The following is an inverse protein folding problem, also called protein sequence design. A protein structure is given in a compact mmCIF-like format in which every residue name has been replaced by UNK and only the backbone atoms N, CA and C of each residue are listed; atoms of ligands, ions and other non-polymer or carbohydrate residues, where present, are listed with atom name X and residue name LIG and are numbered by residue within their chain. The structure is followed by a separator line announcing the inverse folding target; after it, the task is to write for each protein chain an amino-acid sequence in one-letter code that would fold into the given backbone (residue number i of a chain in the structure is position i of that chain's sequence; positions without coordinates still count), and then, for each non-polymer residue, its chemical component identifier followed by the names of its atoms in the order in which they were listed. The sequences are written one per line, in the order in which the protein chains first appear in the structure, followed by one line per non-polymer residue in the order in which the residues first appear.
data_IF_915655248970
#
_entry.id   IF_915655248970
#
_cell.length_a   1.000
_cell.length_b   1.000
_cell.length_c   1.000
_cell.angle_alpha   90.00
_cell.angle_beta   90.00
_cell.angle_gamma   90.00
#
_symmetry.space_group_name_H-M   'P 1'
#
loop_
_entity.id
_entity.type
_entity.pdbx_description
1 polymer ?
#
# COMPACT_ATOMS: atom_id res chain seq x y z
N UNK A 1 -9.65 -21.70 2.60
CA UNK A 1 -10.13 -21.21 1.95
C UNK A 1 -11.45 -21.36 2.66
N UNK A 2 -11.95 -22.07 3.56
CA UNK A 2 -12.60 -21.65 4.78
C UNK A 2 -12.82 -21.15 5.31
N UNK A 3 -13.93 -20.16 5.86
CA UNK A 3 -13.89 -18.98 6.46
C UNK A 3 -13.17 -17.74 5.73
N UNK A 4 -12.86 -17.40 5.28
CA UNK A 4 -12.25 -16.19 4.14
C UNK A 4 -13.49 -15.68 4.18
N UNK A 5 -13.90 -14.31 4.63
CA UNK A 5 -14.54 -13.76 4.34
C UNK A 5 -14.93 -12.85 2.96
N UNK A 6 -13.04 -12.47 2.79
CA UNK A 6 -12.89 -11.70 0.93
C UNK A 6 -13.47 -12.65 0.36
N UNK A 7 -13.37 -14.36 0.04
CA UNK A 7 -13.68 -15.17 -0.74
C UNK A 7 -14.64 -15.24 -1.33
N UNK A 8 -16.11 -14.96 0.37
CA UNK A 8 -17.18 -15.12 0.35
C UNK A 8 -17.74 -14.06 -0.20
N UNK A 9 -17.16 -12.91 -0.05
CA UNK A 9 -17.35 -11.49 -1.14
C UNK A 9 -17.28 -11.38 -2.13
N UNK A 10 -15.84 -12.02 -2.58
CA UNK A 10 -15.65 -12.35 -3.99
C UNK A 10 -16.78 -13.87 -4.92
N UNK A 11 -17.15 -14.43 -3.84
CA UNK A 11 -17.65 -15.44 -4.93
C UNK A 11 -19.36 -15.22 -4.58
N UNK A 12 -19.38 -13.69 -4.22
CA UNK A 12 -20.97 -13.02 -4.12
C UNK A 12 -21.78 -14.24 -2.93
N UNK A 13 -21.11 -14.55 -1.96
CA UNK A 13 -22.06 -15.45 -0.84
C UNK A 13 -22.40 -14.33 0.30
N UNK A 14 -21.08 -13.56 0.34
CA UNK A 14 -21.26 -12.44 1.72
C UNK A 14 -21.73 -11.31 1.08
N UNK A 15 -22.76 -10.08 1.35
CA UNK A 15 -22.46 -9.00 1.39
C UNK A 15 -21.67 -7.99 1.03
N UNK A 16 -21.42 -7.03 -0.03
CA UNK A 16 -20.32 -5.95 0.45
C UNK A 16 -21.22 -4.93 -0.28
N UNK A 17 -20.53 -3.62 -0.18
CA UNK A 17 -21.18 -2.46 -1.10
C UNK A 17 -19.85 -2.46 -2.06
N UNK A 18 -20.03 -3.08 -3.14
CA UNK A 18 -19.40 -2.77 -4.56
C UNK A 18 -19.07 -1.77 -5.17
N UNK A 19 -17.76 -1.60 -5.67
CA UNK A 19 -17.59 -0.23 -6.36
C UNK A 19 -17.12 -0.52 -8.12
N UNK A 20 -16.06 -1.71 -8.17
CA UNK A 20 -15.35 -2.33 -9.02
C UNK A 20 -15.57 -3.91 -8.94
N UNK A 21 -16.10 -4.47 -10.18
CA UNK A 21 -15.21 -5.79 -9.75
C UNK A 21 -15.05 -6.22 -11.72
N UNK A 22 -14.28 -7.12 -11.69
CA UNK A 22 -13.62 -7.46 -13.31
C UNK A 22 -13.02 -9.12 -12.94
N UNK A 23 -12.59 -9.92 -13.77
CA UNK A 23 -12.44 -10.99 -13.99
C UNK A 23 -10.99 -11.51 -12.86
N UNK A 24 -10.84 -10.42 -12.11
CA UNK A 24 -9.28 -10.71 -11.10
C UNK A 24 -9.54 -10.20 -10.21
N UNK A 25 -10.30 -8.60 -10.24
CA UNK A 25 -10.04 -8.41 -8.83
C UNK A 25 -11.90 -7.83 -8.33
N UNK A 26 -12.24 -7.38 -7.40
CA UNK A 26 -13.30 -6.91 -6.78
C UNK A 26 -12.77 -5.61 -5.86
N UNK A 27 -13.67 -4.52 -5.75
CA UNK A 27 -13.50 -3.55 -4.75
C UNK A 27 -14.78 -3.02 -4.21
N UNK A 28 -14.76 -3.06 -2.90
CA UNK A 28 -15.65 -2.95 -1.99
C UNK A 28 -15.60 -2.24 -0.78
N UNK A 29 -16.66 -1.24 0.04
CA UNK A 29 -16.37 -0.53 1.17
C UNK A 29 -15.91 -1.18 2.22
N UNK A 30 -14.93 -0.90 3.07
CA UNK A 30 -14.04 -1.96 4.49
C UNK A 30 -15.67 -1.26 5.56
N UNK A 31 -15.84 -2.08 5.84
CA UNK A 31 -16.87 -2.23 6.99
C UNK A 31 -16.53 -1.10 8.16
N UNK A 32 -15.23 -1.13 8.53
CA UNK A 32 -14.74 -0.36 9.95
C UNK A 32 -15.34 1.36 9.68
N UNK A 33 -15.01 1.89 8.30
CA UNK A 33 -15.42 3.31 7.86
C UNK A 33 -14.90 4.30 8.49
N UNK A 34 -13.25 4.03 9.43
CA UNK A 34 -12.72 4.80 10.14
C UNK A 34 -12.48 6.22 9.07
N UNK A 35 -12.43 6.32 7.85
CA UNK A 35 -12.26 7.43 7.00
C UNK A 35 -13.10 7.02 5.97
N UNK A 36 -13.53 8.57 5.42
CA UNK A 36 -14.39 8.89 4.45
C UNK A 36 -14.44 7.73 3.17
N UNK A 37 -13.63 7.99 2.64
CA UNK A 37 -13.15 6.66 1.68
C UNK A 37 -11.94 5.62 2.02
N UNK A 38 -12.45 4.49 2.69
CA UNK A 38 -11.75 3.68 2.93
C UNK A 38 -12.51 2.12 2.19
N UNK A 39 -11.66 1.82 0.66
CA UNK A 39 -11.93 0.68 0.12
C UNK A 39 -10.75 -0.37 0.02
N UNK A 40 -11.61 -1.13 -0.33
CA UNK A 40 -10.55 -2.73 -0.55
C UNK A 40 -10.83 -3.25 -1.83
N UNK A 41 -9.03 -3.46 -2.12
CA UNK A 41 -8.56 -3.57 -3.72
C UNK A 41 -8.85 -4.88 -3.27
N UNK A 42 -9.36 -6.05 -3.41
CA UNK A 42 -9.27 -7.56 -3.37
C UNK A 42 -8.58 -8.39 -4.37
N UNK A 43 -8.19 -9.44 -4.74
CA UNK A 43 -7.84 -10.57 -5.46
C UNK A 43 -9.31 -11.15 -5.49
N UNK A 44 -9.87 -11.71 -6.41
CA UNK A 44 -10.85 -12.79 -6.69
C UNK A 44 -10.67 -13.90 -5.66
N UNK A 45 -9.17 -14.64 -6.42
CA UNK A 45 -8.45 -15.41 -6.13
C UNK A 45 -7.87 -15.42 -4.82
N UNK A 46 -8.02 -16.26 -3.77
CA UNK A 46 -7.23 -16.23 -2.51
C UNK A 46 -5.97 -16.09 -3.09
N UNK A 47 -5.50 -15.02 -2.34
CA UNK A 47 -4.03 -14.89 -2.59
C UNK A 47 -3.38 -14.23 -0.98
N UNK A 48 -1.99 -14.77 -0.82
CA UNK A 48 -1.12 -13.69 0.51
C UNK A 48 -0.85 -12.83 -0.12
N UNK A 49 -0.26 -11.57 1.09
CA UNK A 49 -0.01 -9.88 0.42
C UNK A 49 1.39 -10.55 -0.18
N UNK A 50 2.34 -11.30 0.22
CA UNK A 50 3.69 -11.49 -0.90
C UNK A 50 3.24 -11.35 -1.90
N UNK A 51 2.37 -11.98 -2.29
CA UNK A 51 2.24 -13.16 -3.69
C UNK A 51 1.45 -11.47 -4.71
N UNK A 52 0.48 -10.95 -3.65
CA UNK A 52 0.06 -9.68 -4.51
C UNK A 52 0.72 -8.57 -4.99
N UNK A 53 2.38 -8.56 -3.76
CA UNK A 53 2.99 -7.27 -3.77
C UNK A 53 4.38 -7.79 -4.48
N UNK A 54 4.53 -9.11 -5.10
CA UNK A 54 5.91 -9.44 -6.04
C UNK A 54 4.95 -9.49 -7.41
N UNK A 55 3.68 -8.95 -7.82
CA UNK A 55 2.99 -8.89 -8.60
C UNK A 55 2.08 -7.80 -8.85
N UNK A 56 2.04 -6.65 -8.61
CA UNK A 56 1.12 -5.76 -8.01
C UNK A 56 0.72 -4.88 -8.91
N UNK A 57 1.18 -5.36 -10.23
CA UNK A 57 0.46 -4.27 -11.60
C UNK A 57 -0.91 -4.08 -12.11
N UNK A 58 -1.22 -5.00 -11.85
CA UNK A 58 -2.87 -4.68 -12.63
C UNK A 58 -3.74 -4.38 -10.73
N UNK A 59 -3.03 -4.84 -9.90
CA UNK A 59 -3.74 -4.57 -8.66
C UNK A 59 -3.49 -3.18 -8.56
N UNK A 60 -2.52 -2.83 -8.21
CA UNK A 60 -1.69 -1.27 -8.79
C UNK A 60 -2.77 -0.07 -9.29
N UNK A 61 -2.70 -0.47 -10.75
CA UNK A 61 -3.57 0.20 -11.63
C UNK A 61 -5.13 0.59 -11.13
N UNK A 62 -5.82 -0.57 -10.58
CA UNK A 62 -7.10 -0.88 -9.81
C UNK A 62 -7.45 -0.15 -8.91
N UNK A 63 -5.98 0.02 -7.56
CA UNK A 63 -6.24 0.77 -6.71
C UNK A 63 -5.96 2.50 -6.87
N UNK A 64 -5.27 2.69 -8.25
CA UNK A 64 -5.02 3.85 -8.58
C UNK A 64 -6.29 4.67 -8.55
N UNK A 65 -6.68 3.65 -9.66
CA UNK A 65 -8.39 4.25 -10.60
C UNK A 65 -9.23 4.40 -9.64
N UNK A 66 -9.35 3.76 -8.57
CA UNK A 66 -10.01 4.16 -7.49
C UNK A 66 -9.46 5.31 -6.85
N UNK A 67 -8.88 5.20 -6.09
CA UNK A 67 -7.87 6.79 -5.12
C UNK A 67 -8.47 7.75 -6.20
N UNK A 68 -7.91 7.66 -7.50
CA UNK A 68 -8.34 8.78 -8.90
C UNK A 68 -9.71 9.16 -8.59
N UNK A 69 -10.68 8.09 -8.47
CA UNK A 69 -12.26 8.41 -8.52
C UNK A 69 -13.09 9.04 -7.25
N UNK A 70 -12.35 8.44 -6.48
CA UNK A 70 -12.85 8.52 -5.18
C UNK A 70 -12.38 9.91 -4.04
N UNK A 71 -11.21 10.38 -4.39
CA UNK A 71 -10.52 10.99 -3.97
C UNK A 71 -10.02 12.08 -3.90
N UNK A 72 -10.33 12.91 -4.92
CA UNK A 72 -10.11 14.01 -5.68
C UNK A 72 -8.75 14.90 -5.26
N UNK A 73 -8.62 14.95 -3.66
CA UNK A 73 -7.49 16.05 -2.90
C UNK A 73 -6.94 14.98 -2.39
N UNK A 74 -6.92 14.09 -2.64
CA UNK A 74 -5.57 12.92 -2.40
C UNK A 74 -5.48 11.83 -1.93
N UNK A 75 -4.73 10.50 -1.82
CA UNK A 75 -5.11 9.23 -1.08
C UNK A 75 -3.91 8.93 -0.97
N UNK A 76 -4.01 7.56 0.05
CA UNK A 76 -3.32 6.99 0.30
C UNK A 76 -3.22 5.19 0.37
N UNK A 77 -2.46 4.26 -0.76
CA UNK A 77 -2.68 3.06 -0.52
C UNK A 77 -1.57 2.26 0.54
N UNK A 78 -2.50 1.37 1.22
CA UNK A 78 -1.87 0.43 2.13
C UNK A 78 -1.94 -1.27 1.69
N UNK A 79 -0.79 -1.47 2.19
CA UNK A 79 -1.03 -2.86 2.72
C UNK A 79 -0.64 -3.29 3.92
N UNK A 80 -1.21 -3.58 5.04
CA UNK A 80 -0.82 -4.67 6.07
C UNK A 80 -0.21 -6.04 6.31
N UNK A 81 0.74 -6.27 6.98
CA UNK A 81 1.92 -7.12 6.77
C UNK A 81 1.84 -7.52 8.07
N UNK A 82 1.24 -9.04 8.47
CA UNK A 82 1.35 -9.28 10.08
C UNK A 82 0.67 -8.80 11.22
N UNK A 83 1.03 -9.25 12.25
CA UNK A 83 0.43 -8.62 13.37
C UNK A 83 0.15 -6.99 14.08
N UNK A 84 1.54 -7.02 14.32
CA UNK A 84 1.91 -5.48 14.53
C UNK A 84 1.21 -4.40 13.55
N UNK A 85 1.22 -4.38 12.35
CA UNK A 85 0.48 -4.13 11.16
C UNK A 85 -0.90 -3.86 11.28
N UNK A 86 -1.99 -4.78 12.30
CA UNK A 86 -2.98 -5.38 12.09
C UNK A 86 -3.99 -5.75 11.23
N UNK A 87 -2.81 -6.57 10.33
CA UNK A 87 -3.69 -7.54 9.20
C UNK A 87 -4.53 -8.09 9.57
N UNK A 88 -5.76 -7.98 9.54
CA UNK A 88 -7.08 -8.51 9.74
C UNK A 88 -7.46 -9.70 9.18
N UNK A 89 -7.01 -9.96 7.69
CA UNK A 89 -7.47 -10.59 6.63
C UNK A 89 -6.08 -11.26 6.00
N UNK A 90 -6.03 -13.05 6.28
CA UNK A 90 -5.08 -13.41 5.51
C UNK A 90 -5.09 -13.24 3.68
N UNK A 91 -5.87 -12.82 3.44
CA UNK A 91 -5.88 -12.73 2.16
C UNK A 91 -6.03 -11.64 1.82
N UNK A 92 -5.11 -11.31 0.70
CA UNK A 92 -4.47 -10.20 0.04
C UNK A 92 -5.49 -8.60 -0.19
N UNK A 93 -5.17 -7.65 0.18
CA UNK A 93 -5.74 -6.35 0.34
C UNK A 93 -5.04 -5.00 0.01
N UNK A 94 -5.35 -4.38 -0.65
CA UNK A 94 -5.09 -3.03 -0.47
C UNK A 94 -6.38 -2.21 -0.49
N UNK A 95 -5.82 -1.48 0.80
CA UNK A 95 -6.27 -0.44 1.27
C UNK A 95 -6.58 1.08 0.07
N UNK A 96 -7.76 1.51 -0.14
CA UNK A 96 -7.39 2.87 -1.23
C UNK A 96 -7.88 3.72 0.25
N UNK A 97 -7.28 4.75 0.61
CA UNK A 97 -8.10 5.79 2.03
C UNK A 97 -7.86 6.83 0.94
N UNK A 98 -8.77 7.99 2.09
CA UNK A 98 -9.21 9.40 1.61
C UNK A 98 -9.76 9.93 2.89
N UNK A 99 -9.46 11.54 2.97
CA UNK A 99 -10.24 11.83 4.07
C UNK A 99 -9.44 13.20 4.15
N UNK A 100 -10.01 14.15 4.52
CA UNK A 100 -9.85 15.33 5.45
C UNK A 100 -9.02 15.23 7.02
N UNK A 101 -7.88 15.66 6.88
CA UNK A 101 -6.60 15.56 7.63
C UNK A 101 -5.73 14.56 7.59
N UNK A 102 -5.68 13.69 6.42
CA UNK A 102 -4.70 12.80 6.38
C UNK A 102 -3.34 14.00 5.65
N UNK A 103 -2.39 13.33 6.29
CA UNK A 103 -0.74 13.94 6.39
C UNK A 103 0.26 12.31 5.23
N UNK A 104 0.39 13.17 4.72
CA UNK A 104 1.80 12.71 4.13
C UNK A 104 2.60 11.60 5.24
N UNK A 105 2.69 10.24 4.97
CA UNK A 105 3.67 9.12 5.03
C UNK A 105 5.14 10.28 5.57
N UNK A 106 5.61 10.66 4.91
CA UNK A 106 6.71 11.63 5.04
C UNK A 106 6.93 12.30 6.18
N UNK A 107 7.40 11.49 7.49
CA UNK A 107 7.77 12.24 8.24
C UNK A 107 8.75 13.44 8.02
N UNK A 108 8.94 14.63 9.01
CA UNK A 108 9.59 15.89 8.23
C UNK A 108 10.96 15.22 9.20
N UNK A 109 12.27 15.28 8.60
CA UNK A 109 13.54 15.60 9.04
C UNK A 109 13.84 14.26 9.33
N UNK A 110 15.30 14.01 8.79
CA UNK A 110 15.90 13.04 9.44
C UNK A 110 17.46 12.56 8.80
N UNK A 111 18.32 11.75 9.01
CA UNK A 111 19.25 10.86 8.55
C UNK A 111 18.76 9.84 7.15
N UNK A 112 19.31 10.14 6.08
CA UNK A 112 19.11 8.98 5.18
C UNK A 112 20.20 7.82 4.96
N UNK A 113 19.90 6.65 5.39
CA UNK A 113 20.81 5.69 5.23
C UNK A 113 20.88 4.89 4.13
N UNK A 114 21.70 4.59 3.13
CA UNK A 114 21.70 3.85 2.24
C UNK A 114 20.92 2.22 2.32
N UNK A 115 20.36 0.92 2.14
CA UNK A 115 19.92 0.29 2.55
C UNK A 115 19.93 -0.84 1.07
N UNK A 116 19.69 -0.83 -0.22
CA UNK A 116 19.83 -1.70 -1.04
C UNK A 116 19.93 -0.53 -2.24
N UNK A 117 20.40 -0.78 -3.06
CA UNK A 117 20.46 -0.26 -4.81
C UNK A 117 20.36 -1.37 -5.95
N UNK A 118 19.27 -1.67 -6.75
CA UNK A 118 19.31 -2.82 -7.65
C UNK A 118 18.41 -1.51 -9.01
N UNK A 119 18.96 -2.62 -10.13
CA UNK A 119 18.32 -1.91 -11.54
C UNK A 119 16.99 -1.28 -11.53
N UNK A 120 17.38 -0.06 -11.70
CA UNK A 120 16.19 0.86 -11.70
C UNK A 120 15.43 1.43 -10.47
N UNK A 121 16.20 1.41 -9.47
CA UNK A 121 15.14 1.76 -7.79
C UNK A 121 16.52 1.67 -6.51
N UNK A 122 16.39 2.42 -5.77
CA UNK A 122 16.81 2.65 -4.38
C UNK A 122 16.19 2.40 -3.39
N UNK A 123 16.69 1.76 -1.96
CA UNK A 123 15.88 1.81 -0.86
C UNK A 123 17.16 2.57 0.13
N UNK A 124 16.49 3.11 0.94
CA UNK A 124 16.73 4.48 1.83
C UNK A 124 16.29 3.77 3.06
N UNK A 125 16.53 3.71 4.33
CA UNK A 125 16.31 3.69 5.79
C UNK A 125 16.14 6.17 6.30
N UNK A 126 15.23 5.96 6.24
CA UNK A 126 14.65 7.54 6.99
C UNK A 126 14.76 7.29 8.56
N UNK A 127 15.11 8.46 9.23
CA UNK A 127 15.16 8.14 10.73
C UNK A 127 14.17 9.08 11.09
N UNK A 128 12.80 8.70 11.62
CA UNK A 128 11.89 9.68 11.61
C UNK A 128 11.35 9.41 13.32
N UNK A 129 11.74 8.98 14.46
CA UNK A 129 11.44 8.53 15.83
C UNK A 129 10.64 7.86 15.80
N UNK A 130 9.52 7.61 14.80
CA UNK A 130 8.44 6.50 15.24
C UNK A 130 8.03 7.06 13.68
N UNK A 131 7.78 5.71 13.01
CA UNK A 131 7.52 4.17 13.36
C UNK A 131 9.35 3.96 13.53
N UNK A 132 10.06 3.20 14.23
CA UNK A 132 11.53 2.59 14.28
C UNK A 132 11.89 2.08 13.06
N UNK A 133 10.94 1.80 12.07
CA UNK A 133 11.68 1.53 10.60
C UNK A 133 10.87 2.02 9.94
N UNK A 134 11.57 2.91 9.00
CA UNK A 134 10.86 3.39 7.99
C UNK A 134 12.00 3.57 6.50
N UNK A 135 11.61 2.85 5.88
CA UNK A 135 12.17 2.55 4.25
C UNK A 135 11.53 3.35 3.38
N UNK A 136 12.54 3.90 2.37
CA UNK A 136 11.32 3.94 1.60
C UNK A 136 12.37 4.00 0.01
N UNK A 137 11.44 3.22 -0.73
CA UNK A 137 11.93 3.23 -2.20
C UNK A 137 11.92 4.03 -3.00
N UNK A 138 12.59 4.43 -3.97
CA UNK A 138 12.10 5.52 -4.73
C UNK A 138 13.36 5.29 -6.21
N UNK A 139 12.41 5.19 -7.62
CA UNK A 139 12.84 5.52 -8.61
C UNK A 139 14.64 5.87 -8.87
N UNK A 140 15.24 5.61 -9.81
CA UNK A 140 16.69 6.30 -9.99
C UNK A 140 15.78 7.49 -11.05
N UNK A 141 15.42 7.16 -11.97
CA UNK A 141 14.53 8.20 -12.81
C UNK A 141 13.51 9.08 -11.95
N UNK A 142 13.35 10.30 -11.91
CA UNK A 142 12.57 11.14 -11.69
C UNK A 142 11.34 10.74 -12.38
N UNK A 143 10.01 10.48 -11.52
CA UNK A 143 8.96 9.53 -11.94
C UNK A 143 7.33 10.34 -10.96
N UNK A 144 6.71 10.37 -11.85
CA UNK A 144 5.21 10.63 -11.21
C UNK A 144 4.85 9.16 -10.18
N UNK A 145 4.36 9.40 -8.98
CA UNK A 145 3.63 8.79 -8.59
C UNK A 145 2.83 7.46 -8.81
N UNK A 146 2.06 8.47 -10.19
CA UNK A 146 1.28 7.99 -11.16
C UNK A 146 1.71 6.59 -12.02
N UNK A 147 2.95 7.48 -12.77
CA UNK A 147 3.96 6.52 -13.29
C UNK A 147 4.06 5.29 -13.00
N UNK A 148 4.89 5.82 -12.00
CA UNK A 148 5.25 4.26 -11.21
C UNK A 148 4.26 3.25 -11.10
N UNK A 149 2.89 3.53 -10.46
CA UNK A 149 2.30 2.71 -10.31
C UNK A 149 1.32 2.31 -11.78
N UNK A 150 2.04 2.82 -12.64
CA UNK A 150 1.29 1.99 -13.93
C UNK A 150 2.53 1.19 -14.81
N UNK A 151 3.95 1.32 -14.10
CA UNK A 151 4.90 0.17 -14.04
C UNK A 151 5.10 -0.67 -13.39
N UNK A 152 4.37 -1.64 -13.84
CA UNK A 152 4.14 -3.31 -13.41
C UNK A 152 5.19 -4.20 -13.21
N UNK A 153 6.37 -3.89 -13.83
CA UNK A 153 7.72 -4.35 -13.84
C UNK A 153 8.44 -4.02 -12.82
N UNK A 154 8.55 -2.20 -12.58
CA UNK A 154 9.13 -1.59 -11.63
C UNK A 154 8.93 -1.21 -10.20
N UNK A 155 7.23 -1.66 -9.89
CA UNK A 155 6.55 -1.73 -9.30
C UNK A 155 6.56 -2.85 -8.39
N UNK A 156 6.23 -4.03 -9.01
CA UNK A 156 6.52 -5.24 -8.51
C UNK A 156 8.24 -5.71 -7.75
N UNK A 157 8.93 -5.22 -8.52
CA UNK A 157 10.45 -5.71 -8.15
C UNK A 157 10.61 -4.88 -6.98
N UNK A 158 10.31 -3.08 -6.33
CA UNK A 158 10.03 -2.77 -5.71
C UNK A 158 9.40 -3.07 -4.24
N UNK A 159 8.07 -3.86 -4.63
CA UNK A 159 7.06 -4.37 -3.60
C UNK A 159 8.00 -5.94 -3.24
N UNK A 160 8.41 -6.77 -4.51
CA UNK A 160 9.66 -7.84 -3.90
C UNK A 160 10.05 -7.30 -2.89
N UNK A 161 11.14 -6.52 -3.00
CA UNK A 161 12.45 -5.80 -2.05
C UNK A 161 12.11 -5.52 -0.88
N UNK A 162 11.09 -4.68 -0.78
CA UNK A 162 10.20 -4.21 0.48
C UNK A 162 9.55 -5.13 1.40
N UNK A 163 8.78 -6.43 1.05
CA UNK A 163 8.21 -7.18 1.82
C UNK A 163 9.43 -8.15 1.83
N UNK A 164 10.23 -8.40 1.11
CA UNK A 164 11.77 -9.35 1.50
C UNK A 164 12.56 -8.37 3.00
N UNK A 165 12.40 -6.92 2.66
CA UNK A 165 12.85 -6.45 3.80
C UNK A 165 12.19 -6.26 5.44
N UNK A 166 10.84 -5.99 4.87
CA UNK A 166 9.47 -6.33 5.81
C UNK A 166 9.93 -7.14 6.77
N UNK A 167 10.21 -8.46 6.03
CA UNK A 167 10.15 -9.85 7.00
C UNK A 167 11.21 -9.90 7.75
N UNK A 168 12.27 -9.25 7.01
CA UNK A 168 13.87 -9.88 7.65
C UNK A 168 13.91 -8.61 8.72
N UNK A 169 13.51 -7.62 9.04
CA UNK A 169 13.52 -6.45 9.72
C UNK A 169 12.15 -6.12 10.78
N UNK A 170 11.11 -6.74 10.48
CA UNK A 170 9.74 -6.13 10.97
C UNK A 170 8.94 -7.85 11.12
N UNK A 171 9.78 -8.57 11.96
CA UNK A 171 8.96 -9.90 11.59
C UNK A 171 7.78 -10.08 12.18
N UNK A 172 7.07 -9.64 13.25
CA UNK A 172 6.02 -8.94 13.85
C UNK A 172 4.89 -8.31 12.84
N UNK A 173 5.21 -7.39 12.13
CA UNK A 173 4.34 -6.97 11.10
C UNK A 173 4.89 -5.28 10.73
N UNK A 174 4.49 -5.28 9.48
CA UNK A 174 5.26 -3.94 8.69
C UNK A 174 3.67 -3.57 7.31
N UNK A 175 3.44 -2.27 7.54
CA UNK A 175 3.05 -1.77 6.29
C UNK A 175 3.93 -0.86 5.09
N UNK A 176 3.32 -1.86 3.58
CA UNK A 176 3.77 -0.66 2.61
C UNK A 176 2.93 0.14 2.11
N UNK A 177 3.20 1.31 2.03
CA UNK A 177 2.14 2.31 1.67
C UNK A 177 2.82 3.11 0.18
N UNK A 178 1.90 4.12 0.14
CA UNK A 178 2.17 5.10 -0.98
C UNK A 178 1.00 6.48 -0.80
N UNK A 179 1.10 7.43 -1.24
CA UNK A 179 0.42 8.48 -1.56
C UNK A 179 0.77 9.27 -2.68
N UNK A 180 -0.64 10.16 -2.91
CA UNK A 180 -1.21 10.53 -3.77
C UNK A 180 -1.86 11.84 -3.57
N UNK A 181 -1.34 12.96 -4.45
CA UNK A 181 -2.19 14.08 -4.83
C UNK A 181 -2.07 14.96 -3.90
N UNK A 182 -1.70 14.77 -2.60
CA UNK A 182 -2.40 15.86 -1.61
C UNK A 182 -1.05 17.38 -2.35
N UNK A 183 -2.02 18.84 -1.86
CA UNK A 183 -0.92 19.82 -2.25
C UNK A 183 0.33 19.61 -2.10
N UNK A 184 0.92 19.73 -1.46
CA UNK A 184 2.72 19.54 -1.04
C UNK A 184 3.23 18.17 -1.73
N UNK A 185 2.51 17.41 -1.47
CA UNK A 185 3.34 16.03 -2.50
C UNK A 185 3.02 16.45 -4.20
N UNK A 186 2.02 17.13 -4.37
CA UNK A 186 2.03 17.95 -5.74
C UNK A 186 3.05 18.63 -6.30
N UNK A 187 4.47 19.04 -5.30
CA UNK A 187 5.65 19.47 -5.93
C UNK A 187 6.63 18.47 -5.86
N UNK A 188 6.31 17.01 -5.54
CA UNK A 188 7.29 16.40 -5.65
C UNK A 188 7.19 15.35 -6.98
N UNK A 189 8.14 15.75 -7.67
CA UNK A 189 8.21 14.62 -9.32
C UNK A 189 9.20 13.82 -8.75
N UNK A 190 9.48 12.81 -7.54
CA UNK A 190 9.92 11.95 -7.51
C UNK A 190 8.65 10.91 -6.45
N UNK A 191 8.55 9.57 -7.21
CA UNK A 191 7.68 8.68 -6.88
C UNK A 191 8.00 8.24 -5.30
N UNK A 192 7.64 7.63 -4.34
CA UNK A 192 7.74 6.79 -3.36
C UNK A 192 6.95 5.42 -2.90
N UNK A 193 7.45 4.59 -2.37
CA UNK A 193 6.99 3.39 -1.57
C UNK A 193 7.57 3.28 -0.48
N UNK A 194 6.82 3.32 0.94
CA UNK A 194 7.22 3.28 1.95
C UNK A 194 6.79 2.18 2.50
N UNK A 195 8.35 1.38 3.29
CA UNK A 195 8.02 0.35 3.86
C UNK A 195 7.70 1.14 6.33
N UNK A 196 6.89 0.62 6.68
CA UNK A 196 6.84 1.26 8.06
C UNK A 196 6.65 0.33 8.91
N UNK A 197 7.63 0.28 9.99
CA UNK A 197 7.63 -1.19 10.78
C UNK A 197 8.22 -0.72 12.07
N UNK A 198 8.36 -2.19 12.88
CA UNK A 198 9.14 -2.49 14.12
C UNK A 198 8.49 -1.52 15.22
N UNK A 199 7.29 -1.42 15.07
CA UNK A 199 6.89 -1.23 16.27
C UNK A 199 4.63 -1.92 15.86
N UNK A 200 4.20 -1.68 16.96
CA UNK A 200 2.64 -1.72 16.68
C UNK A 200 2.16 -0.53 16.14
N UNK A 201 1.33 -0.45 14.49
CA UNK A 201 1.75 0.57 14.35
C UNK A 201 0.07 1.72 13.82
N UNK A 202 -0.93 1.16 15.24
CA UNK A 202 -1.90 1.81 15.35
C UNK A 202 -2.81 1.60 14.25
N UNK A 203 -4.39 2.57 14.42
CA UNK A 203 -4.99 2.06 13.47
C UNK A 203 -4.14 3.09 11.61
N UNK A 204 -4.98 3.15 10.73
CA UNK A 204 -4.46 3.60 9.18
C UNK A 204 -3.97 4.96 9.20
N UNK A 205 -4.38 5.57 10.34
CA UNK A 205 -3.86 6.98 9.95
C UNK A 205 -2.42 7.52 10.59
#
# INVERSE_FOLDING_TARGET
MDGCVFCAIAAGVAPAHVFYEDEEFIVFRNVLRWLPVMLLVVPRRHRLQEELWGDLGRAGQVALAMGRRFCPHGFRLVSNFGWDALQSQPHAHIHVLGGAGMEPVTGRGGGREPVLERDGFRIERRHSGWPPVVLVAEPHREMEQDALWADASLLGAIGAELVRLGREWCPYGFRLAADFGWDALQSQVQAHVYLLGGAELGHYV
#
